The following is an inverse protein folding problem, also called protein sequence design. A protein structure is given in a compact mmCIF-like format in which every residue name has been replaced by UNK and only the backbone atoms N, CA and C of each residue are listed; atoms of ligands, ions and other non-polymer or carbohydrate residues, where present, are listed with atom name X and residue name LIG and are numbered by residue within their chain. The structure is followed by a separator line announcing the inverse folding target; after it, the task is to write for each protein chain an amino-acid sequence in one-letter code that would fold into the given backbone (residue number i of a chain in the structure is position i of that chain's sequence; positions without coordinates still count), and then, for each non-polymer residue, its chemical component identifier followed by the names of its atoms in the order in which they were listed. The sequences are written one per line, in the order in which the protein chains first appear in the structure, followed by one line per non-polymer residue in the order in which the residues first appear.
data_IF_646864356092
#
_entry.id   IF_646864356092
#
_cell.length_a   1.000
_cell.length_b   1.000
_cell.length_c   1.000
_cell.angle_alpha   90.00
_cell.angle_beta   90.00
_cell.angle_gamma   90.00
#
_symmetry.space_group_name_H-M   'P 1'
#
loop_
_entity.id
_entity.type
_entity.pdbx_description
1 polymer ?
#
# COMPACT_ATOMS: atom_id res chain seq x y z
N UNK A 1 -33.06 14.72 -2.50
CA UNK A 1 -32.01 15.44 -2.18
C UNK A 1 -32.14 16.32 -0.63
N UNK A 2 -33.02 16.64 0.01
CA UNK A 2 -33.19 17.66 1.11
C UNK A 2 -32.91 16.44 2.84
N UNK A 3 -33.73 15.36 2.54
CA UNK A 3 -33.81 14.31 3.50
C UNK A 3 -32.40 13.97 3.79
N UNK A 4 -31.86 13.70 2.93
CA UNK A 4 -30.22 13.42 3.03
C UNK A 4 -29.62 14.28 4.41
N UNK A 5 -29.42 15.90 3.34
CA UNK A 5 -29.14 16.86 4.08
C UNK A 5 -29.34 17.28 5.65
N UNK A 6 -30.79 17.25 5.52
CA UNK A 6 -31.32 17.09 7.39
C UNK A 6 -30.80 16.03 8.05
N UNK A 7 -30.73 14.74 7.80
CA UNK A 7 -29.98 13.94 8.94
C UNK A 7 -28.54 13.82 8.83
N UNK A 8 -27.65 14.77 8.11
CA UNK A 8 -26.55 14.76 8.47
C UNK A 8 -26.44 16.12 8.91
N UNK A 9 -27.16 17.15 9.04
CA UNK A 9 -27.45 17.92 10.11
C UNK A 9 -27.60 18.22 11.39
N UNK A 10 -28.88 16.75 11.28
CA UNK A 10 -29.73 17.65 12.48
C UNK A 10 -30.57 17.80 12.66
N UNK A 11 -31.86 17.63 13.39
CA UNK A 11 -33.14 18.17 13.69
C UNK A 11 -33.43 18.53 15.01
N UNK A 12 -33.98 19.42 15.55
CA UNK A 12 -34.10 19.71 16.59
C UNK A 12 -35.48 19.85 16.87
N UNK A 13 -36.23 19.64 18.03
CA UNK A 13 -37.59 19.22 18.55
C UNK A 13 -37.71 20.20 19.43
N UNK A 14 -38.26 21.46 19.39
CA UNK A 14 -38.64 22.46 20.45
C UNK A 14 -39.73 23.27 20.74
N UNK A 15 -39.86 23.14 21.84
CA UNK A 15 -41.27 23.49 22.75
C UNK A 15 -41.42 25.39 22.71
N UNK A 16 -41.89 25.90 22.45
CA UNK A 16 -42.44 27.33 22.21
C UNK A 16 -43.27 27.86 23.26
N UNK A 17 -43.44 28.34 24.21
CA UNK A 17 -43.97 28.79 24.88
C UNK A 17 -44.28 30.24 24.85
N UNK A 18 -45.53 30.77 24.38
CA UNK A 18 -45.72 32.13 24.14
C UNK A 18 -47.34 32.47 24.21
N UNK A 19 -47.37 34.01 24.71
CA UNK A 19 -48.61 34.53 24.94
C UNK A 19 -49.36 34.75 24.35
N UNK A 20 -49.12 34.93 22.41
CA UNK A 20 -49.71 34.54 21.50
C UNK A 20 -48.95 33.92 20.28
N UNK A 21 -49.19 32.43 20.27
CA UNK A 21 -48.76 31.32 19.63
C UNK A 21 -48.76 32.16 18.13
N UNK A 22 -49.82 32.63 17.56
CA UNK A 22 -49.94 32.87 16.32
C UNK A 22 -49.09 33.99 15.57
N UNK A 23 -48.93 35.02 16.44
CA UNK A 23 -48.32 35.99 16.55
C UNK A 23 -46.55 36.11 16.61
N UNK A 24 -46.39 34.89 17.55
CA UNK A 24 -45.01 34.33 17.49
C UNK A 24 -44.59 33.48 15.93
N UNK A 25 -45.26 32.95 15.69
CA UNK A 25 -45.43 32.62 14.39
C UNK A 25 -44.92 32.92 13.42
N UNK A 26 -45.69 34.17 12.85
CA UNK A 26 -45.44 35.22 12.04
C UNK A 26 -44.65 36.02 12.14
N UNK A 27 -43.70 36.53 13.87
CA UNK A 27 -42.89 37.24 13.35
C UNK A 27 -41.49 36.56 13.56
N UNK A 28 -41.33 34.96 13.67
CA UNK A 28 -40.36 33.77 13.65
C UNK A 28 -40.30 34.19 11.94
N UNK A 29 -41.39 33.45 11.19
CA UNK A 29 -41.13 33.26 10.35
C UNK A 29 -40.68 34.85 9.14
N UNK A 30 -41.27 35.65 8.93
CA UNK A 30 -40.72 37.16 8.97
C UNK A 30 -39.03 37.61 9.26
N UNK A 31 -39.05 36.71 9.68
CA UNK A 31 -37.39 36.75 10.21
C UNK A 31 -36.14 36.10 9.64
N UNK A 32 -37.35 34.85 8.86
CA UNK A 32 -36.50 34.15 8.07
C UNK A 32 -36.24 32.47 8.65
N UNK A 33 -36.74 32.67 9.99
CA UNK A 33 -36.95 31.04 10.49
C UNK A 33 -37.72 29.89 9.29
N UNK A 34 -37.41 28.88 8.91
CA UNK A 34 -38.23 27.85 8.16
C UNK A 34 -38.40 27.26 9.26
N UNK A 35 -39.75 27.44 10.13
CA UNK A 35 -39.98 26.49 11.01
C UNK A 35 -40.82 25.12 10.48
N UNK A 36 -40.37 23.98 10.39
CA UNK A 36 -40.96 22.76 10.16
C UNK A 36 -42.01 22.18 11.15
N UNK A 37 -43.64 21.99 10.46
CA UNK A 37 -44.51 21.43 10.92
C UNK A 37 -44.65 22.34 12.26
N UNK A 38 -45.76 23.09 12.36
CA UNK A 38 -45.58 23.47 13.91
C UNK A 38 -46.91 23.26 14.48
N UNK A 39 -46.80 22.49 15.81
CA UNK A 39 -48.23 21.70 15.82
C UNK A 39 -48.80 22.34 17.64
N UNK A 40 -49.73 22.81 17.15
CA UNK A 40 -50.22 23.42 18.51
C UNK A 40 -50.76 22.67 19.76
N UNK A 41 -49.89 22.19 21.06
CA UNK A 41 -49.99 21.32 21.57
C UNK A 41 -50.41 21.88 23.01
N UNK A 42 -51.17 22.68 23.42
CA UNK A 42 -51.51 23.36 24.54
C UNK A 42 -51.90 25.12 23.83
N UNK A 43 -52.55 25.76 24.18
CA UNK A 43 -53.29 26.83 24.21
C UNK A 43 -52.24 28.09 24.26
N UNK A 44 -50.98 27.54 24.71
CA UNK A 44 -49.96 28.97 25.08
C UNK A 44 -48.01 27.97 24.69
N UNK A 45 -48.76 26.72 24.11
CA UNK A 45 -47.33 25.70 23.67
C UNK A 45 -47.68 25.69 22.30
N UNK A 46 -46.08 25.86 21.64
CA UNK A 46 -45.94 25.20 20.48
C UNK A 46 -44.52 24.34 20.19
N UNK A 47 -45.02 23.44 19.59
CA UNK A 47 -44.34 21.98 19.21
C UNK A 47 -43.56 22.50 17.82
N UNK A 48 -42.45 22.35 17.59
CA UNK A 48 -41.77 22.53 16.52
C UNK A 48 -40.63 21.99 16.22
N UNK A 49 -40.51 21.45 15.36
CA UNK A 49 -39.37 21.15 14.18
C UNK A 49 -38.12 21.95 13.59
N UNK A 50 -37.19 22.04 13.70
CA UNK A 50 -36.03 23.04 13.16
C UNK A 50 -34.79 22.62 13.52
N UNK A 51 -33.81 22.97 12.15
CA UNK A 51 -32.50 22.65 11.83
C UNK A 51 -31.92 23.15 13.22
N UNK A 52 -30.75 22.26 13.91
CA UNK A 52 -29.82 23.37 14.84
C UNK A 52 -28.96 24.56 14.61
N UNK A 53 -28.90 25.34 13.24
CA UNK A 53 -28.52 26.58 13.20
C UNK A 53 -29.49 27.15 13.30
N UNK A 54 -30.96 27.12 13.15
CA UNK A 54 -32.30 28.06 13.25
C UNK A 54 -32.31 28.03 14.63
N UNK A 55 -32.26 26.92 15.74
CA UNK A 55 -32.13 26.85 16.92
C UNK A 55 -31.03 27.92 17.94
N UNK A 56 -29.99 27.90 17.38
CA UNK A 56 -28.97 28.59 17.57
C UNK A 56 -29.44 30.37 17.60
N UNK A 57 -30.42 30.50 16.79
CA UNK A 57 -30.98 32.04 16.43
C UNK A 57 -32.06 32.47 17.04
N UNK A 58 -32.68 31.56 17.04
CA UNK A 58 -34.45 31.37 18.07
C UNK A 58 -34.07 31.79 19.33
N UNK A 59 -33.57 30.84 20.28
CA UNK A 59 -32.75 30.83 21.74
C UNK A 59 -32.82 32.58 22.06
N UNK A 60 -31.89 33.34 21.48
CA UNK A 60 -31.53 34.31 22.03
C UNK A 60 -32.79 35.40 21.86
N UNK A 61 -33.29 35.06 20.77
CA UNK A 61 -34.51 36.18 19.52
C UNK A 61 -35.71 35.50 20.63
N UNK A 62 -36.12 34.17 21.11
CA UNK A 62 -37.40 34.48 22.06
C UNK A 62 -37.12 34.76 23.47
N UNK A 63 -35.90 35.04 24.22
CA UNK A 63 -35.43 35.40 25.35
C UNK A 63 -35.80 36.83 25.27
N UNK A 64 -35.33 38.26 24.38
CA UNK A 64 -35.79 39.22 23.73
C UNK A 64 -36.92 39.45 24.08
N UNK A 65 -37.91 38.13 23.42
CA UNK A 65 -39.33 38.58 23.78
C UNK A 65 -39.91 38.42 25.16
N UNK A 66 -39.21 37.37 25.65
CA UNK A 66 -39.91 37.34 26.50
C UNK A 66 -40.69 35.78 26.62
N UNK A 67 -40.30 34.87 26.07
CA UNK A 67 -40.92 34.25 25.11
C UNK A 67 -39.96 32.87 26.09
N UNK A 68 -40.43 31.71 26.34
CA UNK A 68 -39.77 30.79 27.18
C UNK A 68 -39.29 29.54 25.25
N UNK A 69 -38.28 29.78 25.55
CA UNK A 69 -37.93 28.06 24.40
C UNK A 69 -37.50 26.96 25.47
N UNK A 70 -38.13 25.79 25.15
CA UNK A 70 -37.15 24.63 26.00
C UNK A 70 -36.75 23.53 24.39
N UNK A 71 -35.71 23.46 24.94
CA UNK A 71 -35.39 22.05 23.81
C UNK A 71 -35.80 20.37 23.82
N UNK A 72 -36.87 20.04 24.01
CA UNK A 72 -37.32 18.61 24.10
C UNK A 72 -36.27 17.45 23.69
N UNK A 73 -35.95 17.35 22.50
CA UNK A 73 -35.10 16.32 22.03
C UNK A 73 -34.33 16.91 20.83
N UNK A 74 -33.42 16.41 20.93
CA UNK A 74 -31.95 16.72 19.48
C UNK A 74 -31.64 15.86 18.48
N UNK A 75 -31.52 15.11 17.65
CA UNK A 75 -31.67 14.41 16.88
C UNK A 75 -30.49 14.55 15.39
N UNK A 76 -29.62 13.62 15.13
CA UNK A 76 -28.77 14.60 14.09
C UNK A 76 -27.60 13.06 14.64
N UNK A 77 -26.97 12.91 12.96
CA UNK A 77 -26.22 12.12 12.83
C UNK A 77 -24.75 12.46 14.12
N UNK A 78 -24.53 13.47 14.20
CA UNK A 78 -23.46 13.84 15.72
C UNK A 78 -24.27 13.89 16.93
N UNK A 79 -25.15 13.87 16.83
CA UNK A 79 -26.21 13.44 18.24
C UNK A 79 -25.40 11.90 18.92
N UNK A 80 -25.81 10.76 17.47
CA UNK A 80 -25.62 9.66 17.70
C UNK A 80 -24.22 9.27 18.29
N UNK A 81 -23.85 10.19 17.35
CA UNK A 81 -22.04 9.73 17.30
C UNK A 81 -21.23 10.41 18.56
N UNK A 82 -21.93 11.45 18.82
CA UNK A 82 -21.84 12.07 20.59
C UNK A 82 -21.76 11.06 21.76
N UNK A 83 -23.43 10.47 20.92
CA UNK A 83 -23.86 9.27 22.44
C UNK A 83 -23.19 8.01 22.15
N UNK A 84 -22.50 7.81 21.06
CA UNK A 84 -21.98 6.67 21.01
C UNK A 84 -20.60 6.35 21.51
N UNK A 85 -20.26 7.71 22.78
CA UNK A 85 -18.91 7.51 22.69
C UNK A 85 -18.26 6.51 23.47
N UNK A 86 -19.36 5.29 23.99
CA UNK A 86 -18.63 3.75 24.23
C UNK A 86 -18.04 3.05 23.07
N UNK A 87 -18.35 3.22 21.93
CA UNK A 87 -18.27 2.87 20.61
C UNK A 87 -17.04 3.32 19.30
N UNK A 88 -17.48 4.73 20.10
CA UNK A 88 -16.05 5.29 18.86
C UNK A 88 -15.03 4.27 19.26
N UNK A 89 -14.83 4.01 20.23
CA UNK A 89 -13.05 3.29 19.99
C UNK A 89 -12.85 2.07 19.18
N UNK A 90 -14.27 1.36 18.55
CA UNK A 90 -14.60 -0.17 17.80
C UNK A 90 -14.56 0.73 16.44
N UNK A 91 -14.89 2.17 16.31
CA UNK A 91 -15.44 2.19 14.69
C UNK A 91 -13.81 2.91 14.33
N UNK A 92 -12.76 3.44 15.09
CA UNK A 92 -11.70 4.00 15.47
C UNK A 92 -10.31 2.33 15.06
N UNK A 93 -11.06 1.28 15.62
CA UNK A 93 -9.97 0.26 15.64
C UNK A 93 -10.68 -0.65 14.00
N UNK A 94 -11.84 -0.57 14.53
CA UNK A 94 -11.96 -1.24 12.78
C UNK A 94 -11.50 -0.38 11.37
N UNK A 95 -11.94 1.03 10.91
CA UNK A 95 -11.16 1.88 10.74
C UNK A 95 -9.41 1.43 10.62
N UNK A 96 -9.10 1.59 11.81
CA UNK A 96 -7.31 1.24 11.82
C UNK A 96 -7.16 -0.40 11.23
N UNK A 97 -7.74 -1.30 11.58
CA UNK A 97 -8.21 -2.56 10.97
C UNK A 97 -8.53 -2.65 9.12
N UNK A 98 -8.96 -1.98 8.49
CA UNK A 98 -9.29 -1.79 7.14
C UNK A 98 -8.15 -1.57 6.87
N UNK A 99 -7.59 -0.10 7.36
CA UNK A 99 -6.21 0.45 6.40
C UNK A 99 -5.30 -0.37 6.96
N UNK A 100 -4.93 -1.40 7.94
CA UNK A 100 -4.20 -2.24 8.17
C UNK A 100 -3.47 -3.51 6.86
N UNK A 101 -4.99 -3.96 6.94
CA UNK A 101 -5.48 -5.05 5.87
C UNK A 101 -5.36 -4.48 4.36
N UNK A 102 -5.42 -3.26 3.80
CA UNK A 102 -5.09 -2.36 2.44
C UNK A 102 -3.66 -2.27 2.78
N UNK A 103 -2.61 -1.98 3.74
CA UNK A 103 -1.67 -1.29 3.50
C UNK A 103 -0.33 -2.67 4.25
N UNK A 104 -0.70 -3.71 4.64
CA UNK A 104 -0.14 -4.99 4.75
C UNK A 104 0.67 -5.71 3.74
N UNK A 105 -0.47 -5.79 2.55
CA UNK A 105 0.17 -6.18 1.37
C UNK A 105 1.14 -5.70 0.89
N UNK A 106 1.10 -4.39 0.72
CA UNK A 106 1.88 -3.27 -0.19
C UNK A 106 3.59 -2.78 0.44
N UNK A 107 3.52 -3.44 1.58
CA UNK A 107 5.14 -3.36 2.63
C UNK A 107 5.65 -4.67 3.12
N UNK A 108 6.82 -4.20 2.91
CA UNK A 108 8.14 -5.61 3.18
C UNK A 108 7.84 -5.46 4.67
N UNK A 109 7.69 -6.56 4.97
CA UNK A 109 7.70 -7.11 6.68
C UNK A 109 8.99 -8.33 6.86
N UNK A 110 9.24 -9.10 5.76
CA UNK A 110 10.14 -10.31 6.29
C UNK A 110 10.87 -9.87 4.83
N UNK A 111 12.34 -10.27 5.17
CA UNK A 111 13.50 -10.88 4.18
C UNK A 111 13.71 -12.06 4.05
N UNK A 112 13.97 -13.24 2.98
CA UNK A 112 14.68 -14.06 3.50
C UNK A 112 15.38 -14.06 2.41
N UNK A 113 16.31 -14.86 2.12
CA UNK A 113 17.42 -15.47 1.36
C UNK A 113 17.81 -16.84 1.11
N UNK A 114 17.52 -17.68 0.00
CA UNK A 114 17.53 -18.70 -0.41
C UNK A 114 18.34 -18.71 -1.33
N UNK A 115 19.15 -20.41 -1.44
CA UNK A 115 20.58 -20.46 -2.32
C UNK A 115 21.33 -20.18 -2.14
N UNK A 116 21.98 -19.42 -0.86
CA UNK A 116 23.38 -19.52 0.45
C UNK A 116 24.28 -20.00 0.23
N UNK A 117 24.86 -20.58 -0.57
CA UNK A 117 25.76 -21.75 0.75
C UNK A 117 27.62 -21.50 0.97
N UNK A 118 28.35 -20.99 -0.16
CA UNK A 118 29.48 -20.66 0.51
C UNK A 118 29.22 -18.75 0.44
N UNK A 119 28.40 -18.08 -0.01
CA UNK A 119 28.20 -16.61 0.63
C UNK A 119 27.57 -16.48 1.72
N UNK A 120 27.77 -15.25 3.00
CA UNK A 120 27.36 -15.31 3.88
C UNK A 120 26.14 -14.78 3.65
N UNK A 121 24.99 -14.99 4.07
CA UNK A 121 23.00 -14.05 4.13
C UNK A 121 23.62 -12.76 4.78
N UNK A 122 24.22 -12.86 5.41
CA UNK A 122 24.29 -11.00 6.14
C UNK A 122 25.12 -10.42 4.87
N UNK A 123 25.77 -10.63 4.02
CA UNK A 123 25.93 -9.52 2.98
C UNK A 123 25.28 -9.42 2.03
N UNK A 124 24.61 -10.15 1.87
CA UNK A 124 23.82 -10.61 0.67
C UNK A 124 22.37 -9.32 0.82
N UNK A 125 22.27 -9.66 2.36
CA UNK A 125 20.93 -9.08 2.78
C UNK A 125 21.63 -7.57 2.89
N UNK A 126 22.82 -7.03 3.42
CA UNK A 126 23.10 -5.84 3.50
C UNK A 126 23.32 -5.13 1.65
N UNK A 127 23.60 -5.75 0.46
CA UNK A 127 23.66 -5.56 -0.84
C UNK A 127 22.18 -5.30 -1.13
N UNK A 128 21.23 -6.19 -0.62
CA UNK A 128 19.64 -6.00 -1.20
C UNK A 128 19.11 -4.59 -0.20
N UNK A 129 19.66 -4.34 0.88
CA UNK A 129 19.12 -2.92 1.92
C UNK A 129 19.49 -2.08 0.92
N UNK A 130 20.93 -1.98 0.49
CA UNK A 130 21.60 -0.75 -0.46
C UNK A 130 20.57 -0.58 -1.79
N UNK A 131 20.67 -1.49 -2.59
CA UNK A 131 19.39 -1.38 -3.64
C UNK A 131 17.67 -1.14 -2.95
N UNK A 132 17.62 -1.29 -1.74
CA UNK A 132 15.69 -0.59 -1.57
C UNK A 132 15.05 -1.70 -1.26
N UNK A 133 15.89 -2.99 -0.84
CA UNK A 133 14.80 -4.12 -0.74
C UNK A 133 14.98 -3.87 1.42
N UNK A 134 14.11 -3.00 2.12
CA UNK A 134 14.43 -2.61 3.15
C UNK A 134 13.26 -3.03 4.39
N UNK A 135 13.28 -3.17 5.61
CA UNK A 135 12.37 -3.20 5.93
C UNK A 135 10.84 -1.78 5.74
N UNK A 136 9.96 -2.25 5.41
CA UNK A 136 8.87 -0.82 5.44
C UNK A 136 8.87 -0.49 3.73
N UNK A 137 9.94 -1.12 2.94
CA UNK A 137 9.63 -1.19 1.46
C UNK A 137 8.67 -0.80 1.28
N UNK A 138 8.53 -0.21 -0.13
CA UNK A 138 7.13 -0.06 -0.88
C UNK A 138 7.61 -1.52 -1.97
N UNK A 139 6.33 -2.40 -2.73
CA UNK A 139 6.73 -3.21 -3.49
C UNK A 139 6.64 -2.60 -4.85
N UNK A 140 5.79 -1.87 -5.00
CA UNK A 140 6.39 -0.89 -6.08
C UNK A 140 7.01 -0.18 -6.49
N UNK A 141 8.07 0.15 -6.02
CA UNK A 141 9.09 1.31 -6.53
C UNK A 141 10.30 0.67 -6.54
N UNK A 142 10.77 -0.72 -6.56
CA UNK A 142 11.30 -1.95 -6.23
C UNK A 142 11.56 -2.80 -7.77
N UNK A 143 12.14 -2.26 -8.71
CA UNK A 143 11.87 -2.72 -10.09
C UNK A 143 13.12 -3.67 -10.48
N UNK A 144 12.79 -5.08 -10.30
CA UNK A 144 13.41 -6.26 -10.08
C UNK A 144 14.64 -6.18 -10.88
N UNK A 145 14.92 -5.85 -12.30
CA UNK A 145 16.02 -5.37 -12.96
C UNK A 145 17.01 -4.40 -12.59
N UNK A 146 16.62 -3.55 -12.04
CA UNK A 146 17.51 -2.43 -11.49
C UNK A 146 18.55 -3.28 -10.11
N UNK A 147 17.95 -3.78 -9.43
CA UNK A 147 18.15 -4.12 -8.52
C UNK A 147 18.77 -5.73 -8.27
N UNK A 148 18.50 -6.44 -9.55
CA UNK A 148 19.70 -7.65 -9.85
C UNK A 148 20.87 -7.50 -10.33
N UNK A 149 20.77 -5.96 -10.99
CA UNK A 149 22.32 -5.65 -11.57
C UNK A 149 23.37 -4.98 -10.12
N UNK A 150 22.19 -4.51 -9.85
CA UNK A 150 23.04 -3.45 -8.38
C UNK A 150 23.65 -4.72 -7.31
N UNK A 151 22.91 -5.94 -6.96
CA UNK A 151 23.47 -7.04 -6.11
C UNK A 151 24.32 -7.55 -7.21
N UNK A 152 24.45 -7.99 -8.16
CA UNK A 152 25.40 -8.48 -8.43
C UNK A 152 26.43 -7.95 -8.87
N UNK A 153 26.55 -5.94 -9.06
CA UNK A 153 27.79 -5.51 -8.83
C UNK A 153 28.50 -5.36 -7.06
N UNK A 154 27.67 -5.58 -6.29
CA UNK A 154 27.82 -5.57 -5.07
C UNK A 154 28.33 -6.99 -4.58
N UNK A 155 28.00 -8.40 -5.27
CA UNK A 155 28.35 -9.46 -4.72
C UNK A 155 28.66 -10.26 -6.44
N UNK A 156 30.01 -9.91 -6.73
CA UNK A 156 30.35 -10.89 -7.76
C UNK A 156 30.51 -11.80 -7.99
N UNK A 157 30.81 -12.48 -6.60
CA UNK A 157 30.84 -14.05 -6.56
C UNK A 157 29.23 -14.59 -6.82
N UNK A 158 28.17 -13.53 -6.76
CA UNK A 158 26.36 -14.36 -7.57
C UNK A 158 26.68 -14.50 -8.96
N UNK A 159 26.37 -15.44 -9.45
CA UNK A 159 25.99 -15.54 -11.05
C UNK A 159 24.58 -14.94 -10.91
N UNK A 160 23.20 -15.19 -10.25
CA UNK A 160 22.49 -14.64 -10.51
C UNK A 160 21.52 -14.28 -9.03
N UNK A 161 20.72 -13.09 -9.23
CA UNK A 161 19.73 -13.06 -7.79
C UNK A 161 18.41 -12.46 -8.65
N UNK A 162 17.65 -12.67 -8.00
CA UNK A 162 16.43 -12.36 -7.98
C UNK A 162 15.60 -11.98 -6.91
N UNK A 163 14.91 -11.23 -6.59
CA UNK A 163 13.78 -10.24 -5.84
C UNK A 163 12.45 -10.62 -5.74
N UNK A 164 11.66 -11.40 -5.47
CA UNK A 164 10.25 -11.70 -5.33
C UNK A 164 9.33 -11.35 -4.31
N UNK A 165 8.59 -10.42 -4.47
CA UNK A 165 7.84 -10.33 -3.36
C UNK A 165 6.37 -10.85 -3.43
N UNK A 166 6.25 -11.45 -2.20
CA UNK A 166 4.58 -11.97 -1.78
C UNK A 166 3.63 -11.56 -0.64
N UNK A 167 3.08 -10.97 -0.60
CA UNK A 167 1.95 -10.39 0.59
C UNK A 167 2.81 -10.02 1.71
N UNK A 168 3.84 -9.50 1.50
CA UNK A 168 4.78 -8.80 2.38
C UNK A 168 5.78 -9.75 2.64
N UNK A 169 6.38 -10.78 2.52
CA UNK A 169 7.66 -11.00 1.95
C UNK A 169 8.18 -11.44 0.84
N UNK A 170 9.97 -10.32 1.40
CA UNK A 170 10.30 -10.42 -0.22
C UNK A 170 11.74 -11.79 -0.01
N UNK A 171 11.56 -12.47 -0.82
CA UNK A 171 12.41 -13.58 -1.19
C UNK A 171 13.24 -12.99 -2.23
N UNK A 172 15.00 -13.26 -1.30
CA UNK A 172 15.81 -13.27 -2.35
C UNK A 172 16.30 -14.23 -2.91
N UNK A 173 15.82 -14.95 -3.81
CA UNK A 173 16.81 -16.20 -4.64
C UNK A 173 18.10 -15.64 -4.86
N UNK A 174 19.50 -16.28 -4.68
CA UNK A 174 20.79 -16.22 -5.21
C UNK A 174 21.02 -17.27 -5.66
N UNK A 175 22.01 -17.56 -6.92
CA UNK A 175 22.98 -18.23 -7.06
C UNK A 175 24.38 -18.09 -7.06
N UNK A 176 25.05 -18.90 -6.68
CA UNK A 176 26.49 -18.38 -6.69
C UNK A 176 27.26 -18.94 -8.11
N UNK A 177 28.42 -18.43 -8.31
CA UNK A 177 29.04 -18.75 -9.42
C UNK A 177 29.67 -19.44 -8.63
N UNK A 178 29.79 -20.65 -9.66
CA UNK A 178 30.09 -22.10 -9.70
C UNK A 178 32.11 -21.32 -9.74
N UNK A 179 33.11 -21.89 -8.74
CA UNK A 179 34.54 -21.60 -8.89
C UNK A 179 35.00 -22.17 -10.76
N UNK A 180 34.93 -21.05 -11.39
CA UNK A 180 35.72 -21.19 -13.05
C UNK A 180 36.65 -22.25 -12.65
N UNK A 181 36.61 -23.32 -13.14
CA UNK A 181 38.24 -24.08 -12.97
C UNK A 181 38.95 -23.15 -13.81
N UNK A 182 40.06 -23.03 -13.18
CA UNK A 182 41.08 -21.77 -13.54
C UNK A 182 41.36 -21.98 -14.95
N UNK A 183 41.18 -21.22 -15.81
CA UNK A 183 41.31 -20.55 -17.41
C UNK A 183 42.95 -20.79 -17.22
N UNK A 184 43.06 -22.49 -18.03
CA UNK A 184 44.49 -22.99 -18.05
C UNK A 184 45.05 -21.63 -18.98
N UNK A 185 46.08 -21.50 -18.74
CA UNK A 185 46.90 -20.21 -19.20
C UNK A 185 46.80 -20.62 -20.55
N UNK A 186 46.46 -19.21 -21.05
CA UNK A 186 46.51 -19.31 -22.49
C UNK A 186 47.47 -19.20 -23.07
N UNK A 187 48.51 -19.05 -22.45
CA UNK A 187 50.20 -18.97 -22.93
C UNK A 187 50.47 -20.54 -22.94
N UNK A 188 49.88 -21.40 -22.47
CA UNK A 188 50.17 -22.38 -22.12
C UNK A 188 49.72 -22.97 -23.82
N UNK A 189 51.11 -23.04 -24.32
CA UNK A 189 50.93 -24.32 -25.62
C UNK A 189 50.70 -25.64 -25.56
N UNK A 190 49.37 -25.78 -25.75
CA UNK A 190 48.58 -27.51 -25.51
C UNK A 190 48.64 -27.81 -26.68
N UNK A 191 49.53 -28.87 -26.86
CA UNK A 191 49.41 -29.90 -28.36
C UNK A 191 48.51 -31.11 -28.26
N UNK A 192 47.72 -31.20 -29.39
CA UNK A 192 46.37 -31.83 -30.19
C UNK A 192 47.05 -32.99 -30.32
N UNK A 193 47.07 -34.30 -29.99
CA UNK A 193 47.38 -35.71 -30.21
C UNK A 193 46.57 -36.57 -30.42
N UNK A 194 46.46 -36.77 -31.76
CA UNK A 194 45.64 -38.09 -32.26
C UNK A 194 46.09 -39.23 -31.25
N UNK A 195 44.86 -39.71 -30.95
CA UNK A 195 45.54 -41.01 -30.05
C UNK A 195 44.81 -42.38 -31.31
N UNK A 196 44.58 -42.38 -32.57
CA UNK A 196 44.64 -42.99 -33.23
C UNK A 196 44.93 -42.64 -34.77
N UNK A 197 44.71 -43.37 -35.90
CA UNK A 197 44.86 -42.83 -37.05
C UNK A 197 43.18 -42.30 -37.51
N UNK A 198 42.57 -41.55 -37.97
CA UNK A 198 41.31 -41.39 -38.59
C UNK A 198 41.58 -39.87 -39.60
N UNK A 199 40.00 -39.78 -39.97
CA UNK A 199 39.96 -38.12 -40.34
C UNK A 199 39.05 -37.71 -39.66
N UNK A 200 39.37 -36.09 -39.54
CA UNK A 200 38.69 -35.27 -38.76
C UNK A 200 37.38 -35.16 -39.86
N UNK A 201 36.04 -35.42 -38.53
CA UNK A 201 34.39 -35.06 -39.39
C UNK A 201 33.55 -33.79 -39.03
N UNK A 202 34.33 -33.16 -37.61
CA UNK A 202 33.90 -32.24 -37.57
C UNK A 202 35.02 -31.78 -36.43
N UNK A 203 35.09 -30.53 -36.49
CA UNK A 203 35.87 -29.43 -35.17
C UNK A 203 35.24 -28.16 -34.61
N UNK A 204 35.55 -28.09 -33.64
CA UNK A 204 34.71 -26.70 -32.98
C UNK A 204 35.94 -26.37 -32.12
N UNK A 205 35.88 -25.32 -32.44
CA UNK A 205 37.50 -24.36 -32.03
C UNK A 205 36.64 -23.19 -31.05
N UNK A 206 36.91 -23.00 -29.65
CA UNK A 206 36.14 -22.36 -28.45
C UNK A 206 36.97 -21.13 -28.77
N UNK A 207 38.35 -21.20 -29.15
CA UNK A 207 39.76 -20.14 -28.96
C UNK A 207 40.76 -20.48 -29.53
N UNK A 208 41.44 -19.61 -30.19
CA UNK A 208 42.59 -19.59 -30.69
C UNK A 208 42.61 -19.93 -32.74
N UNK A 209 43.84 -19.93 -33.02
CA UNK A 209 43.84 -20.21 -34.99
C UNK A 209 43.75 -21.83 -34.46
N UNK A 210 42.81 -22.44 -36.11
CA UNK A 210 43.03 -23.44 -36.35
C UNK A 210 44.00 -23.76 -37.35
N UNK A 211 44.61 -24.51 -37.46
CA UNK A 211 45.80 -25.19 -38.45
C UNK A 211 45.41 -26.78 -39.32
N UNK A 212 44.48 -27.12 -38.49
CA UNK A 212 43.95 -28.54 -38.63
C UNK A 212 42.30 -27.94 -39.51
N UNK A 213 42.38 -28.92 -40.83
CA UNK A 213 41.11 -28.96 -41.44
C UNK A 213 40.02 -29.80 -41.29
N UNK A 214 38.51 -29.94 -41.20
CA UNK A 214 37.47 -31.12 -41.39
C UNK A 214 38.23 -31.36 -42.78
N UNK A 215 38.37 -32.86 -42.77
CA UNK A 215 38.67 -33.67 -44.03
C UNK A 215 40.07 -34.13 -43.92
N UNK A 216 40.62 -33.51 -43.03
CA UNK A 216 42.38 -33.94 -42.93
C UNK A 216 42.69 -35.44 -42.39
N UNK A 217 43.71 -36.08 -42.81
CA UNK A 217 44.05 -37.20 -42.47
C UNK A 217 45.01 -36.94 -41.16
N UNK A 218 44.67 -37.81 -40.31
CA UNK A 218 45.52 -37.69 -38.92
C UNK A 218 45.79 -39.08 -38.62
N UNK A 219 47.31 -39.04 -38.22
CA UNK A 219 47.72 -40.35 -37.99
C UNK A 219 48.14 -40.49 -36.14
N UNK A 220 48.42 -41.16 -35.30
CA UNK A 220 48.43 -42.08 -34.48
C UNK A 220 49.55 -41.41 -33.76
N UNK A 221 49.57 -41.00 -32.58
CA UNK A 221 50.64 -39.68 -32.01
C UNK A 221 51.14 -38.79 -32.73
N UNK A 222 50.86 -38.19 -33.80
CA UNK A 222 50.86 -37.39 -34.64
C UNK A 222 50.20 -35.83 -34.43
N UNK A 223 51.25 -34.95 -34.10
CA UNK A 223 50.99 -33.88 -33.41
C UNK A 223 50.66 -33.12 -34.70
N UNK A 224 49.45 -31.88 -34.15
CA UNK A 224 49.00 -30.88 -35.10
C UNK A 224 48.79 -29.73 -34.92
N UNK A 225 49.19 -29.01 -34.80
CA UNK A 225 49.10 -27.76 -34.49
C UNK A 225 48.30 -27.12 -35.54
#
# INVERSE_FOLDING_TARGET
MNRILKYVFGTVEAELVSADPAAALTYYSAQGLRLQDPELTAPLTLTMTMAPHTWRRLEPMAQARGDRCRCIRRYGLMVSLARSRRRLPFWVAAAAMLLAVLYAPSRVWFVEVEGNETVPARKILLAAEECGVKFWAKSGEIRSEQVKNQILNLVPELQWAGVNFSGGLAVISVRERLPEEPVRERSSITNVVAARDGVIVSMSVLGGQSLCQVGQAVRAGGSYW
#
